data_IF_070907765602
#
_entry.id   IF_070907765602
#
_cell.length_a   1.000
_cell.length_b   1.000
_cell.length_c   1.000
_cell.angle_alpha   90.00
_cell.angle_beta   90.00
_cell.angle_gamma   90.00
#
_symmetry.space_group_name_H-M   'P 1'
#
loop_
_entity.id
_entity.type
_entity.pdbx_description
1 polymer ?
#
# COMPACT_ATOMS: atom_id res chain seq x y z
N UNK A 1 10.90 5.27 12.78
CA UNK A 1 12.08 4.98 11.17
C UNK A 1 12.06 4.09 10.31
N UNK A 2 12.61 3.87 9.51
CA UNK A 2 12.17 3.23 8.23
C UNK A 2 13.18 1.52 8.52
N UNK A 3 12.81 0.71 8.95
CA UNK A 3 13.55 -0.80 9.66
C UNK A 3 12.92 -1.41 7.69
N UNK A 4 14.27 -1.53 6.96
CA UNK A 4 14.78 -2.48 5.79
C UNK A 4 14.92 -4.17 6.27
N UNK A 5 14.27 -4.78 6.04
CA UNK A 5 14.22 -6.54 6.28
C UNK A 5 14.95 -6.97 4.80
N UNK A 6 16.09 -7.96 5.29
CA UNK A 6 16.67 -8.40 3.60
C UNK A 6 16.65 -10.29 4.35
N UNK A 7 15.85 -10.90 3.21
CA UNK A 7 15.64 -12.21 3.54
C UNK A 7 16.43 -12.88 2.73
N UNK A 8 16.25 -14.08 2.85
CA UNK A 8 16.98 -15.24 3.01
C UNK A 8 17.27 -15.74 1.46
N UNK A 9 15.94 -15.70 0.79
CA UNK A 9 16.14 -15.29 -0.50
C UNK A 9 16.29 -14.19 -1.41
N UNK A 10 16.66 -12.90 -0.42
CA UNK A 10 17.42 -11.99 -1.58
C UNK A 10 16.13 -10.66 -1.46
N UNK A 11 15.21 -11.07 -0.89
CA UNK A 11 14.38 -10.17 -1.43
C UNK A 11 14.15 -9.01 -0.09
N UNK A 12 13.57 -8.03 -0.03
CA UNK A 12 13.62 -6.59 0.03
C UNK A 12 12.42 -6.07 1.14
N UNK A 13 12.05 -6.46 2.75
CA UNK A 13 10.76 -5.64 2.81
C UNK A 13 11.36 -4.40 3.67
N UNK A 14 10.36 -2.98 3.33
CA UNK A 14 10.07 -1.77 3.96
C UNK A 14 8.69 -1.93 5.12
N UNK A 15 9.34 -1.06 6.49
CA UNK A 15 8.44 -1.30 7.60
C UNK A 15 8.74 0.01 7.97
N UNK A 16 7.77 1.12 8.32
CA UNK A 16 8.13 2.25 8.96
C UNK A 16 7.30 1.90 10.34
N UNK A 17 7.82 2.40 11.23
CA UNK A 17 7.90 1.97 12.60
C UNK A 17 7.73 3.33 13.59
N UNK A 18 6.43 3.74 14.18
CA UNK A 18 6.43 4.80 14.98
C UNK A 18 6.54 4.57 16.59
N UNK A 19 7.53 4.59 17.42
CA UNK A 19 7.26 3.96 18.57
C UNK A 19 7.93 2.76 19.27
N UNK A 20 8.07 2.63 20.11
CA UNK A 20 8.35 0.76 20.68
C UNK A 20 9.61 0.75 21.44
N UNK A 21 9.89 -0.32 21.04
CA UNK A 21 11.56 -0.74 21.75
C UNK A 21 11.89 -2.04 20.85
N UNK A 22 13.41 -2.21 20.81
CA UNK A 22 14.09 -3.00 20.25
C UNK A 22 14.84 -3.98 20.97
N UNK A 23 15.04 -5.21 21.26
CA UNK A 23 15.48 -6.34 21.90
C UNK A 23 16.36 -6.93 21.22
N UNK A 24 17.63 -7.48 21.19
CA UNK A 24 18.92 -8.02 20.58
C UNK A 24 19.26 -9.23 21.39
N UNK A 25 19.10 -10.12 21.09
CA UNK A 25 19.66 -11.52 22.04
C UNK A 25 20.39 -12.34 20.66
N UNK A 26 21.25 -12.92 21.12
CA UNK A 26 22.53 -13.97 20.05
C UNK A 26 21.90 -14.16 18.89
N UNK A 27 21.12 -14.59 18.64
CA UNK A 27 20.22 -15.80 17.92
C UNK A 27 18.90 -15.01 17.32
N UNK A 28 18.66 -13.52 17.66
CA UNK A 28 17.20 -13.09 17.10
C UNK A 28 17.35 -11.58 17.91
N UNK A 29 16.05 -10.73 17.05
CA UNK A 29 16.24 -9.40 17.03
C UNK A 29 14.46 -8.99 17.25
N UNK A 30 14.08 -9.30 18.47
CA UNK A 30 12.88 -8.87 18.46
C UNK A 30 12.63 -7.21 18.38
N UNK A 31 11.23 -6.81 17.26
CA UNK A 31 11.10 -5.29 17.39
C UNK A 31 9.56 -5.03 17.72
N UNK A 32 9.61 -4.34 18.73
CA UNK A 32 7.85 -4.45 19.29
C UNK A 32 7.22 -2.91 19.37
N UNK A 33 6.86 -2.69 18.07
CA UNK A 33 6.26 -1.47 17.93
C UNK A 33 4.91 -0.83 18.17
N UNK A 34 4.77 0.07 18.47
CA UNK A 34 3.55 0.84 19.17
C UNK A 34 2.91 0.87 17.15
N UNK A 35 3.48 1.57 16.25
CA UNK A 35 2.93 1.55 15.22
C UNK A 35 3.73 0.75 14.30
N UNK A 36 3.45 0.03 13.54
CA UNK A 36 4.22 -0.57 12.24
C UNK A 36 3.38 -0.68 10.71
N UNK A 37 3.72 -0.04 10.04
CA UNK A 37 3.19 0.13 8.39
C UNK A 37 4.20 -0.25 7.54
N UNK A 38 3.58 -1.57 7.10
CA UNK A 38 4.66 -2.07 5.75
C UNK A 38 4.09 -1.03 4.53
N UNK A 39 5.81 -1.02 3.72
CA UNK A 39 5.04 0.18 2.72
C UNK A 39 4.57 -0.62 1.69
N UNK A 40 3.93 -1.64 1.17
CA UNK A 40 3.07 -2.30 0.47
C UNK A 40 1.56 -2.14 1.13
N UNK A 41 1.24 -1.86 2.25
CA UNK A 41 -0.13 -1.57 2.57
C UNK A 41 -0.11 -0.42 2.55
N UNK A 42 0.66 0.85 2.71
CA UNK A 42 0.31 2.00 2.58
C UNK A 42 0.25 2.48 1.36
N UNK A 43 0.50 1.86 -0.24
CA UNK A 43 0.44 1.81 -1.74
C UNK A 43 -1.19 1.23 -1.80
N UNK A 44 -1.19 0.22 -0.80
CA UNK A 44 -2.81 -0.61 -1.15
C UNK A 44 -4.02 0.84 -0.74
N UNK A 45 -3.73 1.21 0.45
CA UNK A 45 -4.43 2.41 0.61
C UNK A 45 -4.49 3.71 -0.06
N UNK A 46 -3.59 3.51 -0.41
CA UNK A 46 -3.40 5.06 -1.24
C UNK A 46 -4.52 4.41 -2.73
N UNK A 47 -4.07 3.72 -3.23
CA UNK A 47 -4.98 3.18 -4.72
C UNK A 47 -5.98 2.98 -3.99
N UNK A 48 -6.32 2.45 -3.04
CA UNK A 48 -8.18 2.37 -2.33
C UNK A 48 -8.29 3.70 -2.40
N UNK A 49 -7.99 4.63 -2.17
CA UNK A 49 -8.00 5.86 -1.77
C UNK A 49 -8.89 6.78 -3.24
N UNK A 50 -7.35 6.47 -3.89
CA UNK A 50 -7.85 7.16 -5.13
C UNK A 50 -9.12 6.56 -5.94
N UNK A 51 -9.47 5.31 -5.66
CA UNK A 51 -10.79 4.94 -6.29
C UNK A 51 -12.05 5.23 -5.95
N UNK A 52 -11.61 5.39 -4.27
CA UNK A 52 -13.27 5.99 -3.78
C UNK A 52 -13.29 7.49 -4.37
N UNK A 53 -12.35 8.21 -4.65
CA UNK A 53 -12.47 9.80 -5.17
C UNK A 53 -12.71 9.32 -6.51
N UNK A 54 -12.27 8.93 -7.47
CA UNK A 54 -12.64 8.39 -8.53
C UNK A 54 -14.70 8.42 -8.43
N UNK A 55 -14.34 7.35 -7.94
CA UNK A 55 -15.94 6.73 -7.70
C UNK A 55 -17.31 8.38 -7.20
N UNK A 56 -16.99 9.05 -6.04
CA UNK A 56 -17.26 10.17 -6.09
C UNK A 56 -17.29 11.17 -7.07
N UNK A 57 -16.25 11.70 -7.73
CA UNK A 57 -16.43 12.34 -9.15
C UNK A 57 -17.04 11.46 -10.09
N UNK A 58 -17.61 10.25 -10.38
CA UNK A 58 -18.07 9.51 -11.41
C UNK A 58 -19.82 10.17 -10.83
N UNK A 59 -20.02 10.20 -9.42
CA UNK A 59 -21.17 10.75 -8.88
C UNK A 59 -21.99 11.86 -9.50
N UNK A 60 -20.94 12.69 -9.67
CA UNK A 60 -20.97 14.41 -9.97
C UNK A 60 -20.79 14.45 -11.19
N UNK A 61 -20.46 13.72 -12.17
CA UNK A 61 -20.18 14.12 -13.56
C UNK A 61 -21.38 14.25 -14.05
N UNK A 62 -21.10 15.29 -15.07
CA UNK A 62 -22.55 15.75 -15.88
C UNK A 62 -22.22 15.50 -17.18
N UNK A 63 -21.14 14.99 -17.72
CA UNK A 63 -21.23 15.13 -19.53
C UNK A 63 -20.66 13.32 -19.33
N UNK A 64 -21.56 12.92 -20.78
CA UNK A 64 -20.58 11.55 -21.14
C UNK A 64 -19.04 11.46 -21.29
N UNK A 65 -18.62 12.66 -21.72
CA UNK A 65 -17.37 12.57 -22.58
C UNK A 65 -16.62 12.46 -20.84
N UNK A 66 -16.55 13.27 -20.02
CA UNK A 66 -16.15 13.39 -18.16
C UNK A 66 -16.09 11.60 -18.00
N UNK A 67 -17.83 11.41 -17.71
CA UNK A 67 -17.84 9.80 -17.42
C UNK A 67 -16.73 9.00 -18.08
N UNK A 68 -16.40 8.97 -18.91
CA UNK A 68 -16.01 7.86 -19.86
C UNK A 68 -14.34 8.12 -19.57
N UNK A 69 -13.99 9.63 -18.93
CA UNK A 69 -12.39 9.72 -18.73
C UNK A 69 -12.47 9.01 -16.94
N UNK A 70 -13.34 9.26 -15.89
CA UNK A 70 -13.59 8.51 -14.98
C UNK A 70 -13.91 6.79 -14.91
N UNK A 71 -14.24 6.78 -15.83
CA UNK A 71 -14.17 5.20 -15.93
C UNK A 71 -13.41 4.20 -16.42
N UNK A 72 -12.28 5.58 -17.32
CA UNK A 72 -11.42 5.05 -17.77
C UNK A 72 -10.32 4.89 -16.04
N UNK A 73 -10.23 6.14 -16.12
CA UNK A 73 -9.30 6.07 -14.31
C UNK A 73 -9.27 5.21 -13.48
N UNK A 74 -10.72 4.60 -13.50
CA UNK A 74 -11.10 3.60 -12.29
C UNK A 74 -10.77 2.49 -12.95
N UNK A 75 -10.45 1.88 -13.76
CA UNK A 75 -10.21 0.79 -14.49
C UNK A 75 -8.92 0.99 -14.42
N UNK A 76 -7.85 1.50 -14.56
CA UNK A 76 -6.74 1.41 -14.62
C UNK A 76 -6.32 1.33 -12.56
N UNK A 77 -7.23 2.26 -12.06
CA UNK A 77 -6.88 2.40 -10.55
C UNK A 77 -7.11 1.05 -10.00
N UNK A 78 -8.30 0.14 -10.48
CA UNK A 78 -8.76 -1.10 -10.26
C UNK A 78 -7.19 -2.12 -10.68
N UNK A 79 -6.95 -2.01 -11.84
CA UNK A 79 -5.99 -2.85 -12.20
C UNK A 79 -4.82 -2.88 -11.23
N UNK A 80 -4.45 -1.95 -10.96
CA UNK A 80 -3.11 -1.52 -10.16
C UNK A 80 -2.96 -1.64 -8.77
N UNK A 81 -4.62 -2.00 -8.24
CA UNK A 81 -4.59 -2.21 -6.81
C UNK A 81 -4.78 -3.58 -6.89
N UNK A 82 -5.37 -4.10 -8.14
CA UNK A 82 -4.97 -6.10 -8.09
C UNK A 82 -3.25 -6.29 -8.12
N UNK A 83 -2.58 -5.24 -8.96
CA UNK A 83 -1.06 -5.72 -8.91
C UNK A 83 -0.98 -5.70 -7.51
N UNK A 84 -0.84 -4.67 -7.23
CA UNK A 84 -0.21 -4.41 -5.66
C UNK A 84 -0.78 -5.53 -4.89
N UNK A 85 -2.18 -6.26 -4.59
CA UNK A 85 -2.39 -6.91 -4.09
C UNK A 85 -1.86 -8.36 -4.17
N UNK A 86 -1.52 -8.40 -6.02
CA UNK A 86 -0.41 -10.03 -6.31
C UNK A 86 0.82 -10.15 -6.01
N UNK A 87 1.57 -8.65 -5.94
CA UNK A 87 3.24 -8.77 -5.76
C UNK A 87 3.16 -8.46 -4.28
N UNK A 88 2.04 -8.13 -3.18
CA UNK A 88 1.81 -8.45 -1.53
C UNK A 88 1.92 -10.09 -1.32
N UNK A 89 1.69 -10.94 -1.95
CA UNK A 89 1.75 -12.41 -1.66
C UNK A 89 2.80 -13.00 -1.70
N UNK A 90 4.03 -12.67 -2.71
CA UNK A 90 5.01 -12.76 -3.14
C UNK A 90 6.35 -11.81 -2.30
#
# INVERSE_FOLDING_TARGET
GAVRIKKEDGAEESVFVAGGILEVQPDRVTVLADTAIRSKDLDEAKAKKALEEAKASRQNAKSKAEIAKIEATMSALAAQLAYIRHASRH
#
